data_IF_832599928944
#
_entry.id   IF_832599928944
#
_cell.length_a   1.000
_cell.length_b   1.000
_cell.length_c   1.000
_cell.angle_alpha   90.00
_cell.angle_beta   90.00
_cell.angle_gamma   90.00
#
_symmetry.space_group_name_H-M   'P 1'
#
loop_
_entity.id
_entity.type
_entity.pdbx_description
1 polymer ?
#
# COMPACT_ATOMS: atom_id res chain seq x y z
N UNK A 1 25.17 3.82 4.81
CA UNK A 1 25.57 3.07 3.60
C UNK A 1 24.94 1.85 4.12
N UNK A 2 24.20 0.71 3.91
CA UNK A 2 23.44 -0.36 4.51
C UNK A 2 24.46 -1.24 4.72
N UNK A 3 25.24 -2.26 5.39
CA UNK A 3 25.83 -2.89 5.60
C UNK A 3 25.78 -4.07 5.07
N UNK A 4 24.44 -4.01 4.18
CA UNK A 4 24.35 -5.85 3.32
C UNK A 4 23.86 -5.66 1.94
N UNK A 5 24.37 -5.94 0.73
CA UNK A 5 24.19 -5.97 -0.48
C UNK A 5 22.79 -6.62 -0.65
N UNK A 6 22.21 -6.28 -1.48
CA UNK A 6 20.83 -7.24 -2.24
C UNK A 6 21.30 -7.05 -3.22
N UNK A 7 20.94 -8.08 -4.17
CA UNK A 7 21.47 -9.40 -5.61
C UNK A 7 23.12 -8.65 -5.86
N UNK A 8 24.31 -8.50 -5.16
CA UNK A 8 25.12 -7.72 -5.49
C UNK A 8 25.57 -6.61 -5.38
N UNK A 9 24.12 -5.73 -5.37
CA UNK A 9 23.62 -4.07 -5.70
C UNK A 9 23.73 -3.44 -4.24
N UNK A 10 23.96 -1.97 -4.45
CA UNK A 10 23.42 -1.66 -3.06
C UNK A 10 22.04 -1.59 -2.73
N UNK A 11 21.59 -1.89 -1.93
CA UNK A 11 19.69 -2.00 -1.70
C UNK A 11 19.10 -1.02 -1.65
N UNK A 12 19.78 0.32 -1.56
CA UNK A 12 19.06 1.84 -1.62
C UNK A 12 19.19 2.17 -3.19
N UNK A 13 19.33 1.64 -4.20
CA UNK A 13 19.79 1.52 -5.91
C UNK A 13 18.29 0.79 -5.88
N UNK A 14 18.61 -0.58 -5.20
CA UNK A 14 17.28 -1.64 -5.75
C UNK A 14 16.35 -1.39 -5.63
N UNK A 15 16.08 -0.82 -4.04
CA UNK A 15 15.05 -0.31 -3.83
C UNK A 15 14.12 0.77 -4.73
N UNK A 16 15.10 2.01 -4.99
CA UNK A 16 14.78 2.70 -5.65
C UNK A 16 13.94 2.97 -7.06
N UNK A 17 14.90 1.75 -7.52
CA UNK A 17 14.52 1.06 -9.27
C UNK A 17 12.65 0.58 -8.61
N UNK A 18 12.70 -0.34 -7.77
CA UNK A 18 11.94 -1.32 -7.33
C UNK A 18 10.67 -0.34 -7.48
N UNK A 19 10.75 0.70 -6.28
CA UNK A 19 9.91 1.42 -6.06
C UNK A 19 9.04 2.55 -7.67
N UNK A 20 10.30 2.99 -8.27
CA UNK A 20 10.05 3.44 -9.31
C UNK A 20 8.76 2.44 -10.67
N UNK A 21 9.16 1.53 -10.30
CA UNK A 21 9.13 0.41 -11.68
C UNK A 21 7.35 0.16 -11.12
N UNK A 22 7.07 -0.17 -9.37
CA UNK A 22 5.87 -0.26 -8.70
C UNK A 22 4.87 1.10 -9.53
N UNK A 23 5.39 2.10 -8.99
CA UNK A 23 4.65 3.76 -8.77
C UNK A 23 4.05 3.86 -10.56
N UNK A 24 5.48 3.31 -11.50
CA UNK A 24 5.12 3.43 -12.55
C UNK A 24 3.85 2.66 -13.22
N UNK A 25 3.71 0.95 -12.72
CA UNK A 25 2.49 0.45 -12.40
C UNK A 25 0.96 0.83 -12.22
N UNK A 26 1.26 1.50 -10.92
CA UNK A 26 0.06 2.21 -10.45
C UNK A 26 -0.22 2.90 -11.28
N UNK A 27 0.29 4.37 -11.35
CA UNK A 27 0.08 5.19 -12.25
C UNK A 27 -0.22 4.47 -13.69
N UNK A 28 -0.01 3.20 -14.36
CA UNK A 28 -1.00 2.66 -15.74
C UNK A 28 -2.03 2.10 -15.48
N UNK A 29 -2.13 1.47 -14.14
CA UNK A 29 -3.31 1.32 -14.21
C UNK A 29 -4.49 1.89 -13.39
N UNK A 30 -4.20 3.41 -13.35
CA UNK A 30 -5.35 4.15 -13.02
C UNK A 30 -5.50 5.16 -14.38
N UNK A 31 -4.33 5.21 -15.15
CA UNK A 31 -4.30 5.65 -16.80
C UNK A 31 -4.87 5.44 -17.86
N UNK A 32 -5.09 3.72 -17.95
CA UNK A 32 -5.25 2.98 -18.66
C UNK A 32 -6.37 2.29 -18.72
N UNK A 33 -7.37 1.94 -19.66
CA UNK A 33 -8.61 1.18 -19.65
C UNK A 33 -8.29 -0.07 -19.32
N UNK A 34 -8.87 -0.46 -18.35
CA UNK A 34 -8.77 -2.18 -17.57
C UNK A 34 -10.29 -3.02 -17.93
N UNK A 35 -11.11 -2.52 -19.15
CA UNK A 35 -12.24 -2.77 -19.54
C UNK A 35 -11.55 -4.09 -19.87
N UNK A 36 -11.12 -4.37 -20.79
CA UNK A 36 -10.86 -5.78 -21.04
C UNK A 36 -10.43 -6.91 -20.37
N UNK A 37 -9.52 -6.21 -19.35
CA UNK A 37 -8.83 -6.63 -18.39
C UNK A 37 -9.93 -7.18 -16.92
N UNK A 38 -10.55 -6.70 -16.55
CA UNK A 38 -12.15 -6.35 -16.06
C UNK A 38 -12.91 -8.01 -16.47
N UNK A 39 -13.69 -7.73 -17.56
CA UNK A 39 -13.88 -8.54 -18.30
C UNK A 39 -13.76 -10.07 -18.14
N UNK A 40 -12.00 -10.13 -18.64
CA UNK A 40 -11.65 -11.75 -18.42
C UNK A 40 -11.06 -12.29 -16.70
N UNK A 41 -11.78 -10.94 -15.80
CA UNK A 41 -11.38 -11.47 -14.74
C UNK A 41 -13.02 -11.67 -14.24
N UNK A 42 -14.09 -11.21 -14.48
CA UNK A 42 -15.24 -10.99 -14.10
C UNK A 42 -14.94 -10.11 -13.06
N UNK A 43 -14.61 -8.84 -13.14
CA UNK A 43 -14.81 -7.90 -12.03
C UNK A 43 -15.05 -6.50 -12.86
N UNK A 44 -15.45 -5.15 -11.55
CA UNK A 44 -15.62 -4.25 -12.58
C UNK A 44 -14.69 -3.39 -12.73
N UNK A 45 -14.27 -2.33 -13.56
CA UNK A 45 -12.86 -1.55 -13.83
C UNK A 45 -12.46 -1.08 -12.91
N UNK A 46 -12.99 -0.43 -11.90
CA UNK A 46 -12.48 0.10 -10.67
C UNK A 46 -12.40 -0.78 -9.40
N UNK A 47 -12.73 -1.86 -9.76
CA UNK A 47 -12.36 -2.77 -9.14
C UNK A 47 -11.12 -3.39 -9.25
N UNK A 48 -10.93 -4.16 -10.14
CA UNK A 48 -9.31 -4.26 -10.79
C UNK A 48 -8.55 -3.48 -10.34
N UNK A 49 -8.40 -1.95 -11.08
CA UNK A 49 -7.58 -1.16 -10.52
C UNK A 49 -7.35 -0.70 -8.90
N UNK A 50 -8.15 -0.63 -8.11
CA UNK A 50 -8.44 -0.56 -7.11
C UNK A 50 -7.22 -2.04 -6.22
N UNK A 51 -7.73 -3.15 -7.02
CA UNK A 51 -7.06 -4.17 -6.32
C UNK A 51 -5.30 -4.55 -6.58
N UNK A 52 -4.82 -3.91 -7.71
CA UNK A 52 -3.87 -3.31 -8.65
C UNK A 52 -3.23 -2.72 -7.29
N UNK A 53 -3.67 -1.27 -7.30
CA UNK A 53 -3.21 -0.88 -5.94
C UNK A 53 -3.05 -0.85 -4.64
N UNK A 54 -3.79 -2.02 -4.06
CA UNK A 54 -3.57 -2.70 -3.04
C UNK A 54 -2.73 -3.54 -2.98
N UNK A 55 -2.00 -4.50 -3.91
CA UNK A 55 -1.47 -5.51 -4.18
C UNK A 55 -0.39 -4.86 -3.90
N UNK A 56 -0.19 -4.03 -4.87
CA UNK A 56 1.10 -2.77 -4.58
C UNK A 56 1.92 -2.12 -3.21
N UNK A 57 0.64 -1.46 -3.04
CA UNK A 57 1.21 -0.94 -1.64
C UNK A 57 1.57 -1.83 -0.74
N UNK A 58 1.55 -3.46 -0.40
CA UNK A 58 2.02 -4.05 0.29
C UNK A 58 3.10 -3.99 -0.01
N UNK A 59 3.73 -4.32 -0.96
CA UNK A 59 5.87 -4.44 -1.33
C UNK A 59 6.43 -3.39 -1.01
N UNK A 60 5.57 -1.82 -1.70
CA UNK A 60 6.14 -0.89 -1.19
C UNK A 60 6.37 -0.38 0.45
N UNK A 61 5.40 -0.49 0.97
CA UNK A 61 5.38 -0.42 2.51
C UNK A 61 6.37 -1.27 3.20
N UNK A 62 6.87 -2.50 2.57
CA UNK A 62 8.18 -3.20 3.38
C UNK A 62 9.58 -2.38 2.55
N UNK A 63 9.32 -2.02 1.34
CA UNK A 63 10.48 -1.47 0.72
C UNK A 63 11.21 -0.13 1.13
N UNK A 64 9.67 0.19 1.20
CA UNK A 64 10.19 1.93 2.30
C UNK A 64 10.62 1.65 3.75
N UNK A 65 9.58 0.76 4.62
CA UNK A 65 9.89 0.19 5.96
C UNK A 65 11.31 0.09 6.24
N UNK A 66 11.91 -1.22 5.55
CA UNK A 66 12.28 -2.06 5.81
C UNK A 66 14.19 -1.31 5.48
N UNK A 67 14.26 -0.79 4.08
CA UNK A 67 15.28 -0.37 3.56
C UNK A 67 15.38 1.49 3.51
N UNK A 68 14.42 2.01 3.68
CA UNK A 68 14.88 3.38 3.40
C UNK A 68 14.70 3.89 4.62
N UNK A 69 13.60 3.42 5.95
CA UNK A 69 13.97 3.62 7.14
C UNK A 69 14.08 3.00 8.32
N UNK A 70 15.61 2.17 7.81
CA UNK A 70 16.12 1.48 8.32
C UNK A 70 15.33 0.84 9.40
N UNK A 71 13.99 0.00 9.48
CA UNK A 71 13.71 -0.61 10.65
C UNK A 71 13.64 -2.22 10.63
N UNK A 72 14.47 -2.27 9.36
CA UNK A 72 15.33 -4.10 9.65
C UNK A 72 16.51 -3.98 9.15
N UNK A 73 16.97 -4.86 10.01
CA UNK A 73 18.28 -4.97 9.24
C UNK A 73 19.85 -4.40 10.27
N UNK A 74 19.43 -3.12 10.85
CA UNK A 74 20.71 -2.40 11.19
C UNK A 74 20.30 -2.84 12.74
N UNK A 75 21.75 -2.62 13.60
CA UNK A 75 21.91 -3.15 15.10
C UNK A 75 20.75 -2.30 16.12
N UNK A 76 19.89 -1.02 15.97
CA UNK A 76 19.37 -0.57 16.66
C UNK A 76 17.38 -0.18 16.35
N UNK A 77 17.17 -1.49 14.88
CA UNK A 77 16.37 -1.58 14.01
C UNK A 77 15.18 -1.81 15.01
N UNK A 78 15.45 -2.93 16.03
CA UNK A 78 14.18 -3.26 16.60
C UNK A 78 13.43 -2.24 17.61
N UNK A 79 14.30 -1.45 17.84
CA UNK A 79 13.95 -0.36 19.09
C UNK A 79 13.05 0.95 17.92
N UNK A 80 13.43 1.15 16.85
CA UNK A 80 12.89 1.61 15.62
C UNK A 80 11.72 0.96 14.98
N UNK A 81 11.75 -0.24 14.97
CA UNK A 81 10.51 -0.73 14.78
C UNK A 81 9.35 -0.71 16.01
N UNK A 82 9.62 -1.12 16.64
CA UNK A 82 8.86 -0.91 18.14
C UNK A 82 8.14 0.31 18.38
N UNK A 83 9.07 1.38 18.07
CA UNK A 83 9.05 3.11 18.10
C UNK A 83 7.59 3.09 16.90
N UNK A 84 7.76 2.43 15.77
CA UNK A 84 7.22 3.36 14.37
C UNK A 84 5.71 2.14 14.68
N UNK A 85 5.55 1.00 15.58
CA UNK A 85 4.37 0.25 15.97
C UNK A 85 3.45 0.51 16.27
N UNK A 86 4.04 0.96 17.09
CA UNK A 86 3.30 2.06 18.64
C UNK A 86 2.11 3.09 17.89
N UNK A 87 2.36 4.13 17.36
CA UNK A 87 1.86 4.80 16.80
C UNK A 87 0.62 4.19 15.36
N UNK A 88 0.92 3.12 14.35
CA UNK A 88 0.75 2.52 13.62
C UNK A 88 -0.52 1.92 14.35
N UNK A 89 -0.30 1.26 15.76
CA UNK A 89 -1.71 0.49 16.32
C UNK A 89 -2.66 1.46 16.77
N UNK A 90 -2.19 2.53 17.51
CA UNK A 90 -3.53 3.70 17.81
C UNK A 90 -3.64 4.08 16.38
N UNK A 91 -3.24 4.58 15.16
CA UNK A 91 -3.99 4.41 14.68
C UNK A 91 -5.06 3.52 13.68
N UNK A 92 -4.97 2.22 13.56
CA UNK A 92 -5.21 1.23 12.76
C UNK A 92 -6.71 0.88 14.12
N UNK A 93 -6.75 1.08 15.51
CA UNK A 93 -7.65 1.42 16.61
C UNK A 93 -8.44 2.47 16.25
N UNK A 94 -8.21 3.95 15.93
CA UNK A 94 -8.62 4.80 15.64
C UNK A 94 -9.77 4.86 14.38
N UNK A 95 -9.40 4.11 13.66
CA UNK A 95 -9.86 3.86 12.23
C UNK A 95 -10.80 3.05 12.55
N UNK A 96 -10.79 1.63 13.29
CA UNK A 96 -11.74 0.94 13.56
C UNK A 96 -12.53 1.26 14.58
N UNK A 97 -12.72 1.81 15.82
CA UNK A 97 -13.14 1.85 16.45
C UNK A 97 -13.97 3.25 16.01
N UNK A 98 -13.57 4.53 15.25
CA UNK A 98 -14.06 5.42 14.52
C UNK A 98 -15.38 4.58 13.68
N UNK A 99 -14.60 4.17 12.86
CA UNK A 99 -15.16 3.34 11.66
C UNK A 99 -16.53 2.39 13.19
N UNK A 100 -16.50 1.80 13.70
CA UNK A 100 -17.53 0.98 14.21
C UNK A 100 -18.63 1.58 15.03
N UNK A 101 -18.35 2.65 15.19
CA UNK A 101 -19.09 3.67 16.56
C UNK A 101 -19.81 5.01 15.99
N UNK A 102 -19.35 5.26 14.59
CA UNK A 102 -19.91 6.03 13.83
C UNK A 102 -20.95 5.94 13.12
N UNK A 103 -22.58 6.16 13.60
CA UNK A 103 -23.68 6.17 12.82
C UNK A 103 -23.63 6.05 11.43
N UNK A 104 -22.59 7.34 10.49
CA UNK A 104 -22.64 6.96 9.52
C UNK A 104 -21.33 6.91 8.71
N UNK A 105 -21.10 5.82 9.49
CA UNK A 105 -19.09 5.26 9.23
C UNK A 105 -19.23 4.40 8.35
N UNK A 106 -20.39 3.59 7.84
CA UNK A 106 -20.09 2.79 6.26
C UNK A 106 -21.02 3.83 5.48
N UNK A 107 -22.22 4.66 5.58
CA UNK A 107 -23.09 5.09 4.74
C UNK A 107 -22.32 6.16 4.42
N UNK A 108 -22.08 7.15 5.03
CA UNK A 108 -22.27 8.42 4.97
C UNK A 108 -20.71 9.05 4.30
N UNK A 109 -19.67 8.01 3.78
CA UNK A 109 -18.79 7.59 2.70
C UNK A 109 -19.06 7.97 1.23
N UNK A 110 -18.68 8.85 0.56
CA UNK A 110 -18.90 8.94 -0.84
C UNK A 110 -18.76 7.81 -1.63
N UNK A 111 -19.53 7.82 -2.47
CA UNK A 111 -19.70 6.34 -3.24
C UNK A 111 -18.71 5.98 -3.80
N UNK A 112 -17.57 6.56 -4.31
CA UNK A 112 -16.28 6.39 -4.80
C UNK A 112 -15.24 5.65 -3.54
N UNK A 113 -15.39 5.68 -2.16
CA UNK A 113 -15.02 5.18 -1.01
C UNK A 113 -15.53 3.91 -0.55
N UNK A 114 -17.19 3.56 -1.39
CA UNK A 114 -17.76 2.37 -0.64
C UNK A 114 -17.99 1.20 -1.55
N UNK A 115 -17.85 0.13 -1.26
CA UNK A 115 -17.70 -1.24 -1.72
C UNK A 115 -19.20 -1.68 -2.35
N UNK A 116 -19.14 -1.83 -3.69
CA UNK A 116 -20.80 -1.94 -4.62
C UNK A 116 -21.67 -0.79 -4.03
N UNK A 117 -21.31 0.44 -4.16
CA UNK A 117 -22.08 1.57 -4.33
C UNK A 117 -21.53 2.28 -5.37
N UNK A 118 -20.77 1.83 -6.09
CA UNK A 118 -19.65 2.63 -7.49
C UNK A 118 -21.41 2.77 -8.17
N UNK A 119 -22.02 3.88 -8.58
CA UNK A 119 -23.22 4.14 -9.30
C UNK A 119 -22.71 4.47 -10.58
N UNK A 120 -22.17 4.09 -11.51
CA UNK A 120 -22.12 3.76 -12.54
C UNK A 120 -23.05 2.32 -13.63
#
# INVERSE_FOLDING_TARGET
MAHYKILGRDPYWMNFYGLMLLTAIEVGAVGADMTSTAEALNMTEDGITLWILTIIAIPKFFMIAAIFMHLYGDPDSGILTMTALFPAFFIIIMILFIGLTHPDAATGLPAWCRPGTWGL
#
